data_IF_511848689206
#
_entry.id   IF_511848689206
#
_cell.length_a   1.000
_cell.length_b   1.000
_cell.length_c   1.000
_cell.angle_alpha   90.00
_cell.angle_beta   90.00
_cell.angle_gamma   90.00
#
_symmetry.space_group_name_H-M   'P 1'
#
loop_
_entity.id
_entity.type
_entity.pdbx_description
1 polymer ?
#
# COMPACT_ATOMS: atom_id res chain seq x y z
N UNK A 1 -37.83 -8.70 14.85
CA UNK A 1 -36.59 -7.46 14.37
C UNK A 1 -37.75 -6.96 13.70
N UNK A 2 -37.75 -5.53 13.28
CA UNK A 2 -38.30 -5.09 12.23
C UNK A 2 -37.61 -4.78 10.43
N UNK A 3 -38.27 -5.19 9.11
CA UNK A 3 -38.05 -5.58 8.24
C UNK A 3 -37.10 -4.32 7.87
N UNK A 4 -37.01 -2.96 7.82
CA UNK A 4 -36.25 -1.58 8.16
C UNK A 4 -34.62 -2.36 8.57
N UNK A 5 -34.55 -2.85 10.11
CA UNK A 5 -33.16 -3.40 10.68
C UNK A 5 -32.42 -4.35 9.82
N UNK A 6 -33.09 -5.42 9.30
CA UNK A 6 -32.47 -6.28 8.46
C UNK A 6 -31.91 -5.91 7.29
N UNK A 7 -32.35 -4.95 6.57
CA UNK A 7 -31.59 -4.27 5.34
C UNK A 7 -30.44 -3.62 5.86
N UNK A 8 -30.62 -2.93 6.90
CA UNK A 8 -29.34 -2.34 7.41
C UNK A 8 -28.38 -3.14 7.91
N UNK A 9 -28.98 -4.26 8.59
CA UNK A 9 -27.92 -5.62 9.00
C UNK A 9 -26.60 -5.92 7.79
N UNK A 10 -27.42 -6.42 6.91
CA UNK A 10 -27.10 -7.23 5.50
C UNK A 10 -26.17 -6.17 4.88
N UNK A 11 -26.72 -4.75 4.11
CA UNK A 11 -26.01 -3.90 3.46
C UNK A 11 -24.55 -3.85 4.37
N UNK A 12 -24.64 -3.62 5.72
CA UNK A 12 -23.24 -3.51 6.76
C UNK A 12 -22.24 -4.82 6.85
N UNK A 13 -22.80 -5.99 7.08
CA UNK A 13 -21.60 -7.38 6.55
C UNK A 13 -21.83 -7.39 4.95
N UNK A 14 -22.56 -6.82 3.73
CA UNK A 14 -21.43 -6.58 2.40
C UNK A 14 -20.88 -5.60 2.64
N UNK A 15 -20.82 -4.32 3.15
CA UNK A 15 -19.94 -3.69 3.24
C UNK A 15 -18.55 -3.84 4.35
N UNK A 16 -18.49 -4.87 5.24
CA UNK A 16 -17.45 -4.80 6.14
C UNK A 16 -16.68 -5.68 4.97
N UNK A 17 -17.71 -7.08 4.30
CA UNK A 17 -16.98 -7.99 3.81
C UNK A 17 -16.46 -8.01 2.50
N UNK A 18 -16.70 -6.73 1.82
CA UNK A 18 -16.02 -6.54 0.44
C UNK A 18 -14.86 -4.81 1.29
N UNK A 19 -15.06 -4.88 1.94
CA UNK A 19 -13.91 -3.59 2.51
C UNK A 19 -12.67 -4.53 2.11
N UNK A 20 -11.75 -3.75 1.26
CA UNK A 20 -10.36 -4.41 1.20
C UNK A 20 -9.54 -4.47 2.46
N UNK A 21 -8.53 -5.71 3.03
CA UNK A 21 -7.89 -6.47 3.74
C UNK A 21 -6.80 -4.70 4.04
N UNK A 22 -7.23 -3.89 4.30
CA UNK A 22 -6.21 -2.33 4.59
C UNK A 22 -6.11 -3.14 6.29
N UNK A 23 -5.15 -4.22 6.77
CA UNK A 23 -4.90 -4.40 7.73
C UNK A 23 -3.52 -3.59 7.81
N UNK A 24 -2.86 -2.74 8.94
CA UNK A 24 -1.85 -2.09 9.40
C UNK A 24 -1.23 -3.07 10.03
N UNK A 25 -0.38 -3.61 9.52
CA UNK A 25 0.29 -5.09 10.27
C UNK A 25 1.72 -4.09 10.46
N UNK A 26 2.13 -4.60 11.66
CA UNK A 26 3.17 -4.20 12.70
C UNK A 26 3.98 -5.09 13.37
N UNK A 27 4.85 -5.41 12.59
CA UNK A 27 6.03 -4.41 11.63
C UNK A 27 5.25 -4.75 10.08
N UNK A 28 5.39 -3.68 9.36
CA UNK A 28 5.08 -3.70 7.75
C UNK A 28 6.10 -5.13 7.51
N UNK A 29 5.28 -5.53 6.28
CA UNK A 29 6.01 -6.52 5.18
C UNK A 29 6.91 -6.55 4.49
N UNK A 30 8.30 -7.54 4.97
CA UNK A 30 8.89 -7.05 4.82
C UNK A 30 8.82 -6.96 3.20
N UNK A 31 9.22 -5.84 2.82
CA UNK A 31 9.72 -5.57 1.08
C UNK A 31 8.63 -5.98 0.09
N UNK A 32 8.39 -7.39 0.16
CA UNK A 32 7.57 -7.95 -0.94
C UNK A 32 6.04 -7.05 -1.40
N UNK A 33 6.16 -5.80 -2.18
CA UNK A 33 5.43 -5.09 -3.63
C UNK A 33 4.97 -5.89 -3.96
N UNK A 34 3.30 -5.77 -4.78
CA UNK A 34 2.88 -6.17 -6.72
C UNK A 34 4.30 -5.56 -7.32
N UNK A 35 4.51 -6.08 -8.92
CA UNK A 35 5.20 -5.93 -9.37
C UNK A 35 6.67 -6.07 -9.27
N UNK A 36 7.51 -7.14 -7.67
CA UNK A 36 8.37 -7.35 -7.72
C UNK A 36 9.00 -6.17 -7.29
N UNK A 37 8.35 -4.93 -6.60
CA UNK A 37 8.93 -3.37 -6.16
C UNK A 37 9.15 -3.83 -4.26
N UNK A 38 10.37 -3.12 -4.33
CA UNK A 38 10.60 -3.42 -2.58
C UNK A 38 10.71 -2.15 -1.96
N UNK A 39 9.78 -1.61 -1.05
CA UNK A 39 9.67 -0.46 -0.22
C UNK A 39 9.82 -0.87 1.21
N UNK A 40 11.26 -0.50 1.59
CA UNK A 40 11.54 -0.50 2.86
C UNK A 40 11.54 0.39 3.68
N UNK A 41 10.91 0.62 4.58
CA UNK A 41 10.63 2.30 4.91
C UNK A 41 9.64 3.36 4.80
N UNK A 42 9.48 4.05 6.23
CA UNK A 42 8.15 4.82 5.61
C UNK A 42 8.28 5.64 5.12
N UNK A 43 6.91 5.68 4.27
CA UNK A 43 6.72 5.87 2.72
C UNK A 43 7.31 5.76 1.64
N UNK A 44 8.62 4.68 1.44
CA UNK A 44 9.28 4.24 0.46
C UNK A 44 8.19 3.70 -0.57
N UNK A 45 8.44 3.90 -1.76
CA UNK A 45 7.41 4.70 -3.19
C UNK A 45 5.90 4.59 -3.32
N UNK A 46 5.92 5.36 -1.98
CA UNK A 46 4.43 5.69 -1.72
C UNK A 46 3.59 6.07 -2.50
N UNK A 47 4.17 7.03 -3.76
CA UNK A 47 3.30 7.60 -4.62
C UNK A 47 3.52 6.97 -6.10
N UNK A 48 3.98 5.41 -6.06
CA UNK A 48 3.78 4.43 -7.21
C UNK A 48 2.41 3.97 -7.83
N UNK A 49 2.26 4.47 -8.46
CA UNK A 49 1.08 4.06 -9.19
C UNK A 49 1.14 3.25 -10.36
N UNK A 50 2.10 2.90 -11.42
CA UNK A 50 2.43 2.32 -11.95
C UNK A 50 3.75 1.72 -11.97
N UNK A 51 4.34 0.68 -12.72
CA UNK A 51 6.05 0.36 -12.54
C UNK A 51 6.57 -0.70 -11.89
N UNK A 52 6.79 -1.31 -12.57
CA UNK A 52 7.73 -2.46 -11.68
C UNK A 52 9.31 -3.05 -11.58
N UNK A 53 9.76 -3.46 -10.57
CA UNK A 53 11.24 -3.95 -10.05
C UNK A 53 11.84 -2.50 -9.71
N UNK A 54 10.86 -2.02 -8.73
CA UNK A 54 11.77 -0.47 -8.04
C UNK A 54 12.40 -1.16 -6.85
N UNK A 55 13.64 -0.50 -6.03
CA UNK A 55 13.95 -0.88 -4.86
C UNK A 55 14.24 0.47 -4.11
N UNK A 56 13.49 0.69 -3.15
CA UNK A 56 13.74 1.60 -2.52
C UNK A 56 13.71 1.30 -0.67
N UNK A 57 14.72 1.99 -0.37
CA UNK A 57 14.97 1.80 1.19
C UNK A 57 15.29 2.73 1.96
N UNK A 58 14.86 2.81 2.42
CA UNK A 58 15.43 4.48 3.79
C UNK A 58 13.32 5.15 3.67
N UNK A 59 13.19 6.63 4.95
CA UNK A 59 12.18 6.76 4.92
C UNK A 59 12.45 7.94 3.53
N UNK A 60 10.79 7.69 2.85
CA UNK A 60 10.54 9.21 1.75
C UNK A 60 11.51 7.85 0.67
N UNK A 61 12.10 6.97 0.57
CA UNK A 61 13.34 6.80 -0.56
C UNK A 61 12.29 6.27 -1.98
N UNK A 62 12.44 7.26 -2.80
CA UNK A 62 11.49 7.58 -4.40
C UNK A 62 10.40 7.82 -3.92
N UNK A 63 10.32 8.82 -3.06
CA UNK A 63 8.54 8.76 -2.95
C UNK A 63 7.80 9.71 -4.37
N UNK A 64 8.19 10.23 -4.87
CA UNK A 64 7.35 11.09 -5.75
C UNK A 64 7.53 10.27 -7.67
N UNK A 65 8.09 8.96 -7.44
CA UNK A 65 8.45 7.95 -8.32
C UNK A 65 6.96 7.86 -8.53
N UNK A 66 6.05 7.79 -9.65
CA UNK A 66 4.83 7.64 -10.36
C UNK A 66 4.82 6.64 -11.14
N UNK A 67 5.36 6.14 -11.83
CA UNK A 67 5.23 5.44 -13.15
C UNK A 67 6.70 4.76 -13.60
N UNK A 68 7.52 5.04 -12.97
CA UNK A 68 8.92 4.61 -13.44
C UNK A 68 9.25 3.09 -13.02
N UNK A 69 9.77 2.20 -13.90
CA UNK A 69 10.50 0.89 -13.57
C UNK A 69 11.81 0.72 -13.26
N UNK A 70 12.46 -0.44 -12.54
CA UNK A 70 14.39 -0.18 -12.65
C UNK A 70 14.67 0.78 -11.63
N UNK A 71 14.01 1.46 -10.94
CA UNK A 71 14.66 2.31 -10.20
C UNK A 71 14.99 1.69 -8.77
N UNK A 72 16.56 2.78 -8.40
CA UNK A 72 16.96 2.39 -6.96
C UNK A 72 17.07 2.71 -6.46
N UNK A 73 16.86 3.60 -5.03
CA UNK A 73 16.46 4.67 -4.15
C UNK A 73 17.36 4.00 -2.77
N UNK A 74 18.20 4.57 -2.26
CA UNK A 74 19.00 3.86 -1.36
C UNK A 74 19.15 4.97 -0.05
N UNK A 75 18.84 5.24 0.85
CA UNK A 75 18.73 6.42 2.01
C UNK A 75 17.36 7.32 2.09
N UNK A 76 17.88 8.09 3.54
CA UNK A 76 16.04 8.84 3.70
C UNK A 76 15.70 10.12 2.81
N UNK A 77 14.98 10.17 2.04
CA UNK A 77 15.03 11.20 1.64
C UNK A 77 16.07 10.60 0.05
N UNK A 78 16.38 9.60 -0.55
CA UNK A 78 16.99 9.73 -1.92
C UNK A 78 16.23 9.55 -3.09
N UNK A 79 16.10 10.47 -3.90
CA UNK A 79 14.96 10.68 -5.02
C UNK A 79 13.61 10.72 -4.46
N UNK A 80 13.42 11.87 -3.95
CA UNK A 80 12.25 12.35 -3.23
C UNK A 80 11.42 12.50 -4.74
#
# INVERSE_FOLDING_TARGET
>A
MKPRNLILTSILIICVGLAPKAHAISPPPDGGYPGGNTAEGQAALLSLTTGTYNTAIGIYSLLSLTDGSFCTGVGAGSLL
#
